data_IF_588170756720
#
_entry.id   IF_588170756720
#
_cell.length_a   1.000
_cell.length_b   1.000
_cell.length_c   1.000
_cell.angle_alpha   90.00
_cell.angle_beta   90.00
_cell.angle_gamma   90.00
#
_symmetry.space_group_name_H-M   'P 1'
#
loop_
_entity.id
_entity.type
_entity.pdbx_description
1 polymer ?
#
# COMPACT_ATOMS: atom_id res chain seq x y z
N UNK A 1 -32.88 7.39 -1.88
CA UNK A 1 -31.97 7.42 -0.57
C UNK A 1 -31.37 5.64 -1.13
N UNK A 2 -29.79 5.63 -1.45
CA UNK A 2 -29.32 4.72 -2.23
C UNK A 2 -28.44 4.08 -1.06
N UNK A 3 -29.15 2.96 -0.05
CA UNK A 3 -28.25 2.52 0.42
C UNK A 3 -27.46 1.65 -0.16
N UNK A 4 -27.26 0.87 -1.66
CA UNK A 4 -26.48 0.37 -2.43
C UNK A 4 -25.50 0.87 -2.79
N UNK A 5 -25.34 2.00 -2.91
CA UNK A 5 -24.40 3.05 -3.29
C UNK A 5 -23.30 3.02 -2.36
N UNK A 6 -23.52 2.91 -1.04
CA UNK A 6 -22.95 2.90 -0.03
C UNK A 6 -22.25 1.90 0.46
N UNK A 7 -23.28 1.11 0.12
CA UNK A 7 -22.29 -0.64 0.18
C UNK A 7 -21.47 -1.04 -0.84
N UNK A 8 -21.82 -0.18 -1.74
CA UNK A 8 -20.91 -0.29 -2.95
C UNK A 8 -19.42 0.38 -2.86
N UNK A 9 -19.80 1.28 -2.54
CA UNK A 9 -18.41 2.05 -2.24
C UNK A 9 -17.51 1.55 -0.80
N UNK A 10 -18.22 0.96 -0.01
CA UNK A 10 -17.82 0.18 0.88
C UNK A 10 -16.68 -0.89 0.08
N UNK A 11 -17.00 -1.63 -0.55
CA UNK A 11 -16.41 -3.11 -1.53
C UNK A 11 -15.70 -2.38 -2.30
N UNK A 12 -15.75 -0.56 -2.86
CA UNK A 12 -14.68 -0.49 -4.09
C UNK A 12 -13.10 0.10 -3.01
N UNK A 13 -13.29 0.74 -1.95
CA UNK A 13 -12.64 1.34 -1.12
C UNK A 13 -12.26 0.51 0.61
N UNK A 14 -12.70 -0.39 0.48
CA UNK A 14 -11.80 -1.10 1.76
C UNK A 14 -11.52 -2.74 1.11
N UNK A 15 -10.09 -2.70 0.51
CA UNK A 15 -9.47 -3.26 -0.04
C UNK A 15 -8.37 -3.70 1.32
N UNK A 16 -8.10 -4.99 1.26
CA UNK A 16 -6.86 -6.00 2.12
C UNK A 16 -5.46 -5.43 1.37
N UNK A 17 -4.72 -4.64 2.41
CA UNK A 17 -3.24 -4.87 2.38
C UNK A 17 -2.99 -5.24 3.61
N UNK A 18 -1.43 -5.38 2.52
CA UNK A 18 -0.34 -5.99 3.23
C UNK A 18 0.32 -5.12 4.81
N UNK A 19 0.67 -3.79 4.53
CA UNK A 19 0.81 -3.00 5.65
C UNK A 19 -0.30 -1.35 5.02
N UNK A 20 1.39 -0.48 5.56
CA UNK A 20 0.81 0.92 4.75
C UNK A 20 0.89 0.81 3.47
N UNK A 21 -0.19 1.25 2.43
CA UNK A 21 -0.26 1.36 1.13
C UNK A 21 0.92 2.01 0.49
N UNK A 22 1.94 2.79 0.64
CA UNK A 22 2.92 3.88 0.25
C UNK A 22 3.72 2.56 -0.11
N UNK A 23 4.99 1.81 0.64
CA UNK A 23 5.69 0.92 0.23
C UNK A 23 5.02 0.19 -0.64
N UNK A 24 4.08 -0.58 -0.36
CA UNK A 24 3.45 -1.62 -1.34
C UNK A 24 3.27 -1.29 -3.10
N UNK A 25 1.72 0.10 -2.87
CA UNK A 25 2.64 0.51 -3.96
C UNK A 25 3.51 1.10 -4.94
N UNK A 26 4.33 1.00 -4.09
CA UNK A 26 6.34 1.67 -5.27
C UNK A 26 6.67 0.10 -5.46
N UNK A 27 6.79 -0.84 -4.51
CA UNK A 27 6.87 -2.18 -4.59
C UNK A 27 6.11 -2.88 -6.26
N UNK A 28 4.83 -2.55 -5.93
CA UNK A 28 3.70 -2.73 -6.54
C UNK A 28 3.89 -2.40 -8.50
N UNK A 29 4.35 -1.08 -8.25
CA UNK A 29 4.81 -0.50 -9.46
C UNK A 29 6.26 -1.02 -9.85
N UNK A 30 7.02 -1.60 -8.77
CA UNK A 30 8.76 -2.42 -9.60
C UNK A 30 8.48 -3.49 -10.15
N UNK A 31 7.38 -4.56 -9.21
CA UNK A 31 7.01 -5.49 -9.79
C UNK A 31 6.10 -5.39 -11.89
N UNK A 32 5.29 -4.56 -11.67
CA UNK A 32 5.09 -3.92 -12.89
C UNK A 32 5.89 -3.80 -13.79
N UNK A 33 7.29 -3.05 -13.70
CA UNK A 33 7.65 -2.70 -14.34
C UNK A 33 9.04 -3.52 -14.57
N UNK A 34 9.33 -5.09 -13.40
CA UNK A 34 10.06 -5.58 -13.82
C UNK A 34 9.26 -6.76 -14.98
N UNK A 35 7.87 -7.40 -14.77
CA UNK A 35 7.30 -7.94 -15.77
C UNK A 35 7.53 -7.41 -17.23
N UNK A 36 7.30 -6.15 -17.85
CA UNK A 36 7.33 -5.56 -18.81
C UNK A 36 8.81 -5.85 -19.13
N UNK A 37 9.49 -5.66 -18.27
CA UNK A 37 11.76 -5.81 -19.06
C UNK A 37 11.67 -7.44 -18.72
N UNK A 38 10.73 -8.09 -18.00
CA UNK A 38 11.38 -10.00 -18.07
C UNK A 38 11.39 -10.31 -17.04
N UNK A 39 11.64 -12.01 -17.00
CA UNK A 39 12.25 -12.39 -15.93
C UNK A 39 13.80 -12.86 -16.32
N UNK A 40 14.35 -13.05 -17.57
CA UNK A 40 15.26 -14.26 -18.24
C UNK A 40 16.58 -13.53 -17.84
N UNK A 41 16.68 -12.56 -17.53
CA UNK A 41 17.58 -11.77 -16.59
C UNK A 41 17.47 -11.24 -15.44
N UNK A 42 18.65 -10.98 -14.88
CA UNK A 42 18.37 -10.18 -13.37
C UNK A 42 18.67 -8.85 -13.54
N UNK A 43 17.79 -8.15 -12.24
CA UNK A 43 17.93 -6.60 -12.36
C UNK A 43 19.13 -5.99 -12.73
N UNK A 44 19.70 -5.02 -13.03
CA UNK A 44 20.63 -4.71 -12.93
C UNK A 44 20.93 -3.16 -12.36
N UNK A 45 19.55 -2.63 -12.53
CA UNK A 45 19.24 -1.27 -11.75
C UNK A 45 17.56 -0.94 -11.78
N UNK A 46 17.69 -0.17 -11.05
CA UNK A 46 15.86 0.30 -10.67
C UNK A 46 15.86 2.01 -10.87
N UNK A 47 15.30 2.53 -11.64
CA UNK A 47 14.92 4.13 -11.19
C UNK A 47 13.93 4.59 -10.63
N UNK A 48 13.61 5.27 -9.74
CA UNK A 48 12.11 5.18 -9.03
C UNK A 48 12.12 6.97 -8.83
N UNK A 49 11.28 7.42 -9.45
CA UNK A 49 10.29 8.77 -9.65
C UNK A 49 9.18 8.88 -8.38
N UNK A 50 9.05 9.19 -7.18
CA UNK A 50 7.67 9.48 -6.32
C UNK A 50 7.79 10.61 -5.89
N UNK A 51 6.23 10.67 -5.48
CA UNK A 51 5.65 12.08 -5.19
C UNK A 51 6.19 12.15 -3.56
N UNK A 52 6.09 13.84 -3.18
CA UNK A 52 6.73 13.85 -2.09
C UNK A 52 5.66 12.77 -0.41
N UNK A 53 4.86 12.73 -0.97
CA UNK A 53 3.85 12.28 -0.49
C UNK A 53 4.12 10.52 0.17
N UNK A 54 4.19 9.85 -1.18
CA UNK A 54 4.85 8.67 -1.05
C UNK A 54 6.32 8.51 -0.49
N UNK A 55 7.26 9.54 -1.01
CA UNK A 55 8.58 9.40 -0.48
C UNK A 55 8.42 9.80 0.96
N UNK A 56 7.83 10.40 1.40
CA UNK A 56 7.70 10.50 3.16
C UNK A 56 7.24 9.50 3.83
N UNK A 57 6.39 9.12 3.48
CA UNK A 57 5.50 7.87 3.92
C UNK A 57 6.09 6.50 4.17
N UNK A 58 6.60 6.00 2.57
CA UNK A 58 7.90 4.90 2.62
C UNK A 58 8.81 5.22 3.36
N UNK A 59 9.44 6.17 3.89
CA UNK A 59 10.64 5.92 4.28
C UNK A 59 10.37 6.13 6.38
N UNK A 60 9.10 6.46 6.56
CA UNK A 60 8.52 5.90 7.65
C UNK A 60 7.86 4.50 8.57
N UNK A 61 8.09 4.19 7.45
CA UNK A 61 7.87 2.75 7.91
C UNK A 61 7.82 0.94 7.47
N UNK A 62 8.09 0.41 8.13
CA UNK A 62 8.28 -1.03 8.13
C UNK A 62 7.68 -1.85 6.18
N UNK A 63 8.48 -2.53 5.69
CA UNK A 63 7.87 -3.16 4.70
C UNK A 63 7.72 -4.37 4.65
N UNK A 64 6.26 -4.25 4.64
CA UNK A 64 5.74 -5.79 5.11
C UNK A 64 6.46 -7.25 4.63
N UNK A 65 6.74 -7.93 5.41
CA UNK A 65 7.68 -9.01 5.63
C UNK A 65 9.08 -9.25 5.54
N UNK A 66 9.21 -7.93 5.96
CA UNK A 66 10.89 -7.53 6.16
C UNK A 66 10.77 -6.75 7.69
N UNK A 67 12.39 -6.31 7.69
CA UNK A 67 12.80 -5.60 9.24
C UNK A 67 13.09 -3.96 7.96
N UNK A 68 13.23 -3.89 7.10
CA UNK A 68 13.30 -2.73 6.22
C UNK A 68 12.44 -1.91 6.03
N UNK A 69 13.21 -0.75 5.62
CA UNK A 69 11.92 0.41 5.04
C UNK A 69 12.67 1.30 4.26
N UNK A 70 11.99 2.30 3.87
CA UNK A 70 12.53 3.16 2.64
C UNK A 70 12.00 2.67 1.43
N UNK A 71 11.68 3.72 0.14
CA UNK A 71 11.00 3.79 -0.94
C UNK A 71 11.73 2.68 -1.81
N UNK A 72 13.11 3.21 -2.29
CA UNK A 72 13.91 2.71 -2.76
C UNK A 72 14.17 0.71 -2.41
N UNK A 73 14.50 0.44 -0.96
CA UNK A 73 14.25 -0.79 -0.85
C UNK A 73 12.55 -1.33 -1.16
N UNK A 74 11.64 -0.72 -0.88
CA UNK A 74 9.99 -1.21 -1.06
C UNK A 74 10.04 -1.33 -3.41
N UNK A 75 10.83 -1.14 -4.26
CA UNK A 75 11.32 -1.04 -5.17
C UNK A 75 11.57 -1.90 -5.65
N UNK A 76 12.72 -2.17 -4.63
CA UNK A 76 14.09 -3.21 -5.03
C UNK A 76 13.36 -4.53 -4.74
N UNK A 77 12.51 -4.62 -3.62
CA UNK A 77 11.75 -5.93 -2.98
C UNK A 77 10.39 -6.05 -4.27
N UNK A 78 9.58 -5.22 -4.50
CA UNK A 78 9.33 -5.38 -5.94
C UNK A 78 9.66 -5.98 -7.34
N UNK A 79 10.60 -5.40 -7.51
CA UNK A 79 11.21 -5.71 -8.85
C UNK A 79 12.01 -7.46 -8.89
N UNK A 80 12.27 -7.90 -7.47
CA UNK A 80 13.51 -9.06 -7.34
C UNK A 80 12.58 -10.08 -7.23
N UNK A 81 11.02 -9.61 -6.21
CA UNK A 81 10.34 -10.70 -5.85
C UNK A 81 8.98 -10.91 -5.85
N UNK A 82 8.20 -9.54 -6.27
CA UNK A 82 6.70 -9.08 -6.02
C UNK A 82 6.20 -9.62 -7.16
N UNK A 83 4.90 -10.13 -6.57
CA UNK A 83 4.15 -10.68 -7.87
C UNK A 83 3.06 -9.97 -8.06
N UNK A 84 2.88 -9.10 -9.43
CA UNK A 84 2.12 -8.07 -10.11
C UNK A 84 0.53 -8.47 -9.89
N UNK A 85 0.61 -9.83 -9.93
CA UNK A 85 -0.96 -10.72 -9.92
C UNK A 85 -1.74 -10.19 -7.87
N UNK A 86 -1.05 -9.79 -7.39
CA UNK A 86 -2.07 -9.71 -6.16
C UNK A 86 -2.10 -8.18 -5.53
N UNK A 87 -2.28 -6.91 -6.45
CA UNK A 87 -2.11 -6.06 -6.37
C UNK A 87 -1.46 -5.23 -5.18
N UNK A 88 -2.21 -5.02 -4.12
CA UNK A 88 -1.79 -4.32 -2.32
C UNK A 88 -1.43 -5.59 -1.52
N UNK A 89 -1.02 -6.69 -1.96
CA UNK A 89 -0.95 -8.04 -1.63
C UNK A 89 0.76 -8.68 -2.50
N UNK A 90 1.13 -7.31 -2.96
CA UNK A 90 2.42 -7.85 -4.17
C UNK A 90 3.69 -8.47 -3.36
N UNK A 91 3.64 -8.19 -2.16
CA UNK A 91 4.66 -8.84 -1.27
C UNK A 91 4.93 -10.48 -0.48
N UNK A 92 3.18 -10.56 -0.74
CA UNK A 92 3.17 -11.85 -0.34
C UNK A 92 3.93 -12.77 -0.25
N UNK A 93 4.59 -13.22 -0.71
CA UNK A 93 5.62 -14.25 -1.66
C UNK A 93 6.54 -14.39 -1.63
N UNK A 94 7.29 -12.91 -1.15
CA UNK A 94 8.91 -12.98 -1.33
C UNK A 94 9.39 -14.06 -0.05
N UNK A 95 10.32 -13.93 -0.67
CA UNK A 95 11.53 -15.24 0.67
C UNK A 95 13.16 -14.52 1.08
N UNK A 96 13.74 -14.59 1.42
CA UNK A 96 14.37 -14.57 1.84
C UNK A 96 15.45 -14.58 1.29
N UNK A 97 15.85 -14.87 0.22
CA UNK A 97 16.36 -14.73 -0.91
C UNK A 97 16.09 -13.43 -1.87
N UNK A 98 15.16 -12.99 -1.70
CA UNK A 98 14.53 -12.05 -2.46
C UNK A 98 15.01 -10.40 -1.26
N UNK A 99 15.07 -11.12 0.09
CA UNK A 99 15.50 -9.55 0.46
C UNK A 99 16.71 -9.42 0.21
N UNK A 100 17.81 -10.43 0.44
CA UNK A 100 18.85 -10.46 0.42
C UNK A 100 19.59 -9.75 -1.07
N UNK A 101 18.94 -10.09 -1.66
CA UNK A 101 19.30 -9.54 -3.34
C UNK A 101 18.78 -7.91 -3.78
N UNK A 102 17.66 -7.74 -3.13
CA UNK A 102 17.08 -6.36 -3.17
C UNK A 102 17.99 -5.80 -1.94
N UNK A 103 18.23 -5.82 -0.82
CA UNK A 103 19.54 -5.35 0.02
C UNK A 103 20.28 -4.95 -0.83
N UNK A 104 21.28 -5.66 -1.51
CA UNK A 104 22.57 -6.12 -2.36
C UNK A 104 22.56 -5.00 -3.08
N UNK A 105 21.02 -4.75 -4.51
CA UNK A 105 20.80 -4.08 -5.24
C UNK A 105 21.25 -2.63 -4.58
N UNK A 106 20.20 -2.14 -3.48
CA UNK A 106 20.14 -0.93 -2.63
C UNK A 106 21.84 -0.48 -2.28
N UNK A 107 22.57 -1.28 -1.71
CA UNK A 107 23.97 -1.30 -1.19
C UNK A 107 24.96 -0.95 -2.25
N UNK A 108 24.55 -1.83 -3.35
CA UNK A 108 25.43 -1.18 -4.67
C UNK A 108 25.13 -0.06 -5.45
N UNK A 109 23.99 1.01 -4.94
CA UNK A 109 23.79 2.11 -5.45
C UNK A 109 23.16 1.59 -6.58
N UNK A 110 22.59 0.61 -7.18
CA UNK A 110 21.69 0.30 -8.04
C UNK A 110 20.10 0.74 -8.16
N UNK A 111 19.62 1.32 -7.05
CA UNK A 111 18.70 1.95 -6.75
C UNK A 111 18.69 2.76 -6.23
N UNK A 112 17.79 4.36 -7.92
CA UNK A 112 17.90 5.65 -7.81
C UNK A 112 16.54 6.06 -7.13
N UNK A 113 16.77 6.96 -6.67
CA UNK A 113 15.23 7.61 -6.20
C UNK A 113 15.63 8.93 -6.11
N UNK A 114 14.18 9.73 -6.95
CA UNK A 114 14.21 10.86 -7.39
C UNK A 114 12.65 11.37 -6.95
N UNK A 115 12.49 12.60 -6.89
CA UNK A 115 11.24 13.01 -6.60
C UNK A 115 10.72 13.46 -7.79
N UNK A 116 9.34 13.10 -8.05
CA UNK A 116 8.44 13.44 -9.23
C UNK A 116 8.62 14.58 -10.08
N UNK A 117 8.37 14.24 -11.63
CA UNK A 117 8.18 15.57 -11.55
C UNK A 117 7.22 17.06 -11.41
N UNK A 118 7.28 17.92 -11.88
CA UNK A 118 6.33 19.24 -11.34
C UNK A 118 5.40 19.06 -11.97
N UNK A 119 4.22 19.30 -11.10
CA UNK A 119 2.73 18.96 -11.83
C UNK A 119 2.44 17.03 -11.73
N UNK A 120 3.37 16.62 -10.86
CA UNK A 120 2.41 15.33 -11.08
C UNK A 120 1.56 15.28 -10.18
N UNK A 121 0.42 13.87 -10.10
CA UNK A 121 -0.27 13.60 -8.93
C UNK A 121 0.23 13.65 -7.32
N UNK A 122 -0.68 13.78 -6.36
CA UNK A 122 -0.17 13.79 -5.48
C UNK A 122 0.07 12.06 -5.11
N UNK A 123 -0.68 11.68 -5.46
CA UNK A 123 0.29 10.25 -5.48
C UNK A 123 0.88 9.90 -7.25
N UNK A 124 1.98 9.31 -6.65
CA UNK A 124 2.54 9.32 -7.94
C UNK A 124 4.08 8.53 -8.03
N UNK A 125 3.73 7.69 -8.73
CA UNK A 125 5.28 6.79 -8.93
C UNK A 125 5.81 6.43 -10.22
N UNK A 126 6.80 6.38 -10.66
CA UNK A 126 7.11 6.40 -11.96
C UNK A 126 8.58 5.19 -11.67
N UNK A 127 8.45 3.84 -11.99
CA UNK A 127 9.23 2.70 -11.88
C UNK A 127 10.09 2.33 -12.98
N UNK A 128 11.31 2.56 -13.54
CA UNK A 128 11.85 1.91 -14.66
C UNK A 128 13.14 0.49 -13.91
N UNK A 129 12.78 -0.61 -14.38
CA UNK A 129 13.76 -1.12 -14.10
C UNK A 129 14.53 -1.72 -15.12
N UNK A 130 15.66 -1.90 -15.18
CA UNK A 130 16.20 -2.46 -16.30
C UNK A 130 17.29 -3.84 -16.23
N UNK A 131 17.14 -4.86 -16.99
CA UNK A 131 17.70 -5.61 -16.86
C UNK A 131 19.40 -5.97 -17.95
N UNK A 132 19.47 -6.71 -18.59
CA UNK A 132 20.88 -6.87 -19.68
C UNK A 132 20.50 -6.22 -20.70
N UNK A 133 19.24 -6.58 -20.95
CA UNK A 133 18.83 -6.84 -22.49
C UNK A 133 17.70 -6.31 -22.59
N UNK A 134 16.50 -5.81 -21.73
CA UNK A 134 15.38 -5.20 -21.59
C UNK A 134 15.39 -3.84 -20.61
N UNK A 135 14.18 -3.26 -20.95
CA UNK A 135 13.47 -2.29 -19.97
C UNK A 135 12.30 -2.24 -19.57
N UNK A 136 12.00 -2.17 -18.26
CA UNK A 136 10.13 -2.08 -18.16
C UNK A 136 9.92 -0.65 -17.50
N UNK A 137 9.33 0.10 -17.81
CA UNK A 137 8.60 1.12 -16.92
C UNK A 137 7.27 1.06 -16.57
N UNK A 138 6.69 1.13 -15.32
CA UNK A 138 5.12 1.42 -14.93
C UNK A 138 5.06 2.80 -14.17
N UNK A 139 3.98 3.40 -14.21
CA UNK A 139 3.92 4.39 -13.86
C UNK A 139 1.92 4.06 -12.92
N UNK A 140 2.06 4.35 -11.88
CA UNK A 140 0.79 4.34 -10.66
C UNK A 140 0.83 5.56 -10.65
N UNK A 141 -0.58 6.42 -10.75
CA UNK A 141 -1.04 7.74 -10.14
C UNK A 141 -2.45 7.56 -9.53
N UNK A 142 -2.82 8.55 -8.42
CA UNK A 142 -4.10 8.85 -8.94
C UNK A 142 -4.45 7.61 -7.00
N UNK A 143 -4.78 6.02 -7.82
CA UNK A 143 -4.51 5.60 -5.84
C UNK A 143 -3.58 4.81 -6.60
N UNK A 144 -3.17 3.99 -5.34
CA UNK A 144 -2.55 2.99 -5.04
C UNK A 144 -2.21 2.04 -6.04
N UNK A 145 -3.40 1.58 -6.40
CA UNK A 145 -3.25 0.09 -7.35
C UNK A 145 -3.55 0.97 -8.85
N UNK A 146 -4.05 1.84 -9.29
CA UNK A 146 -3.94 2.72 -10.83
C UNK A 146 -3.31 2.87 -11.26
N UNK A 147 -2.85 1.72 -12.13
CA UNK A 147 -1.78 1.87 -13.40
C UNK A 147 -2.28 2.38 -14.41
N UNK A 148 -1.27 3.74 -14.59
CA UNK A 148 -1.68 4.39 -15.38
C UNK A 148 -0.81 4.39 -16.99
N UNK A 149 0.79 3.73 -16.74
CA UNK A 149 1.07 4.02 -18.26
C UNK A 149 2.31 2.35 -17.82
N UNK A 150 2.52 1.82 -19.00
CA UNK A 150 3.15 0.48 -18.86
C UNK A 150 4.53 0.70 -20.19
N UNK A 151 5.62 0.47 -19.93
CA UNK A 151 6.39 0.73 -21.28
C UNK A 151 7.52 -0.81 -21.33
N UNK A 152 7.35 -1.25 -22.82
CA UNK A 152 8.84 -2.57 -22.58
C UNK A 152 9.73 -1.64 -23.75
N UNK A 153 10.78 -1.33 -23.56
CA UNK A 153 11.92 -0.89 -24.48
C UNK A 153 12.06 0.19 -25.33
N UNK A 154 10.92 1.40 -24.39
CA UNK A 154 10.62 2.64 -24.11
C UNK A 154 9.33 2.50 -25.79
N UNK A 155 8.74 1.00 -25.61
CA UNK A 155 7.20 1.41 -26.65
C UNK A 155 6.21 1.14 -25.62
N UNK A 156 5.06 1.89 -25.67
CA UNK A 156 4.41 1.91 -24.90
C UNK A 156 3.27 0.51 -24.69
N UNK A 157 2.90 -0.07 -23.92
CA UNK A 157 2.70 -1.73 -24.24
C UNK A 157 0.62 -1.14 -23.31
N UNK A 158 0.49 -0.11 -22.16
CA UNK A 158 -0.58 -0.31 -21.89
C UNK A 158 -0.40 1.34 -21.52
N UNK A 159 -1.84 1.79 -21.92
CA UNK A 159 -2.27 3.29 -21.41
C UNK A 159 -3.43 3.47 -20.74
N UNK A 160 -3.62 3.92 -19.78
CA UNK A 160 -4.73 4.13 -19.11
C UNK A 160 -5.80 5.39 -20.05
N UNK A 161 -6.88 5.01 -19.76
CA UNK A 161 -7.67 6.35 -20.10
C UNK A 161 -8.31 7.20 -18.42
N UNK A 162 -7.68 8.73 -19.16
CA UNK A 162 -8.02 9.32 -17.85
C UNK A 162 -9.14 10.27 -17.85
N UNK A 163 -10.05 9.97 -19.08
CA UNK A 163 -11.47 10.68 -18.53
C UNK A 163 -12.12 10.14 -17.40
N UNK A 164 -12.07 9.21 -16.62
CA UNK A 164 -12.47 8.44 -15.71
C UNK A 164 -11.96 9.32 -14.07
N UNK A 165 -10.49 9.97 -14.07
CA UNK A 165 -10.07 10.38 -12.98
C UNK A 165 -10.45 11.77 -12.53
N UNK A 166 -11.18 12.17 -13.58
CA UNK A 166 -11.84 13.75 -13.32
C UNK A 166 -13.32 13.59 -12.45
N UNK A 167 -13.27 12.69 -11.91
CA UNK A 167 -14.61 12.61 -11.13
C UNK A 167 -14.28 12.39 -9.74
N UNK A 168 -12.86 12.55 -9.40
CA UNK A 168 -12.33 11.90 -7.69
C UNK A 168 -12.45 13.45 -7.10
N UNK A 169 -12.78 14.93 -7.60
CA UNK A 169 -12.64 15.97 -7.37
C UNK A 169 -13.85 16.71 -6.06
N UNK A 170 -14.75 15.97 -5.89
CA UNK A 170 -16.15 16.21 -5.52
C UNK A 170 -15.97 16.64 -4.27
N UNK A 171 -15.72 17.93 -3.78
CA UNK A 171 -15.70 18.88 -2.51
C UNK A 171 -17.57 17.82 -1.84
N UNK A 172 -16.91 17.34 -0.63
CA UNK A 172 -18.18 16.66 0.22
C UNK A 172 -18.85 17.67 0.96
N UNK A 173 -20.59 17.70 0.01
CA UNK A 173 -21.29 18.77 0.40
C UNK A 173 -21.98 18.28 2.28
N UNK A 174 -22.61 18.79 2.70
CA UNK A 174 -23.42 18.74 3.99
C UNK A 174 -24.47 17.85 3.77
N UNK A 175 -24.80 17.28 2.33
CA UNK A 175 -26.04 16.60 2.01
C UNK A 175 -25.45 15.16 2.04
N UNK A 176 -23.99 15.11 1.30
CA UNK A 176 -23.43 14.13 1.57
C UNK A 176 -23.34 13.19 3.05
N UNK A 177 -22.73 14.79 4.02
CA UNK A 177 -22.95 14.61 5.13
C UNK A 177 -23.82 13.71 6.11
N UNK A 178 -24.86 14.56 5.47
CA UNK A 178 -26.66 13.80 6.22
C UNK A 178 -26.69 12.16 5.72
N UNK A 179 -26.87 12.03 4.34
CA UNK A 179 -27.27 10.83 3.87
C UNK A 179 -25.92 9.58 4.16
N UNK A 180 -24.14 10.19 4.45
CA UNK A 180 -23.74 8.81 5.14
C UNK A 180 -24.19 9.03 6.68
N UNK A 181 -24.58 9.95 7.45
CA UNK A 181 -25.22 9.65 8.64
C UNK A 181 -26.56 8.93 8.55
N UNK A 182 -27.45 8.71 7.93
CA UNK A 182 -28.58 8.24 7.52
C UNK A 182 -28.04 6.59 7.57
N UNK A 183 -27.55 6.53 6.14
CA UNK A 183 -26.69 5.14 5.77
C UNK A 183 -25.90 4.71 6.89
N UNK A 184 -25.02 5.32 7.91
CA UNK A 184 -24.31 4.83 8.91
C UNK A 184 -25.06 4.21 10.01
N UNK A 185 -26.63 4.46 10.57
CA UNK A 185 -27.43 4.33 11.68
C UNK A 185 -28.40 3.19 11.01
N UNK A 186 -29.31 3.72 9.68
CA UNK A 186 -29.84 2.94 9.15
C UNK A 186 -30.19 1.57 8.13
N UNK A 187 -28.45 1.10 7.83
CA UNK A 187 -28.22 0.30 7.07
C UNK A 187 -28.38 -1.09 8.01
N UNK A 188 -29.39 -1.99 6.85
CA UNK A 188 -29.15 -3.22 7.99
C UNK A 188 -27.70 -3.53 8.41
N UNK A 189 -27.51 -4.31 9.28
CA UNK A 189 -26.11 -4.93 9.32
C UNK A 189 -25.62 -6.31 9.06
N UNK A 190 -26.78 -6.80 8.83
CA UNK A 190 -26.72 -8.06 8.03
C UNK A 190 -26.02 -8.29 6.56
N UNK A 191 -26.19 -6.97 6.28
CA UNK A 191 -25.23 -6.69 4.52
C UNK A 191 -23.99 -6.12 4.85
N UNK A 192 -23.29 -6.37 6.29
CA UNK A 192 -22.08 -5.77 6.59
C UNK A 192 -20.98 -6.46 6.70
N UNK A 193 -20.75 -7.32 5.75
CA UNK A 193 -19.74 -8.80 5.98
C UNK A 193 -18.57 -8.37 5.96
N UNK A 194 -18.39 -7.27 4.95
CA UNK A 194 -17.30 -6.81 4.55
C UNK A 194 -16.14 -6.14 6.36
N UNK A 195 -17.38 -5.33 6.28
CA UNK A 195 -17.14 -4.17 7.78
C UNK A 195 -16.64 -5.60 9.07
N UNK A 196 -17.70 -6.45 9.25
CA UNK A 196 -17.00 -8.13 9.94
C UNK A 196 -15.83 -8.23 9.68
N UNK A 197 -15.36 -8.69 8.46
CA UNK A 197 -13.97 -9.44 8.14
C UNK A 197 -12.53 -8.11 9.12
N UNK A 198 -13.46 -6.57 8.46
CA UNK A 198 -12.19 -5.73 8.64
C UNK A 198 -11.90 -5.45 10.01
N UNK A 199 -12.74 -5.65 10.87
CA UNK A 199 -13.08 -5.80 12.30
C UNK A 199 -12.26 -6.76 12.77
N UNK A 200 -12.47 -8.27 12.30
CA UNK A 200 -11.64 -9.48 12.58
C UNK A 200 -10.58 -9.37 11.96
N UNK A 201 -10.33 -8.58 11.19
CA UNK A 201 -8.55 -8.61 10.37
C UNK A 201 -7.75 -7.45 11.74
N UNK A 202 -8.80 -6.43 11.66
CA UNK A 202 -7.79 -5.09 12.54
C UNK A 202 -7.49 -5.89 13.91
N UNK A 203 -8.71 -6.30 14.81
CA UNK A 203 -8.59 -7.13 15.61
C UNK A 203 -7.62 -7.59 16.21
N UNK A 204 -7.24 -8.63 15.04
CA UNK A 204 -5.69 -9.35 15.09
C UNK A 204 -4.65 -8.70 14.94
N UNK A 205 -4.31 -7.92 14.22
CA UNK A 205 -3.40 -6.92 13.89
C UNK A 205 -2.90 -5.95 15.46
N UNK A 206 -4.41 -5.34 16.29
CA UNK A 206 -4.16 -4.71 17.33
C UNK A 206 -3.81 -5.85 18.24
N UNK A 207 -4.15 -6.93 18.55
CA UNK A 207 -3.25 -7.82 19.70
C UNK A 207 -2.07 -8.05 19.08
N UNK A 208 -1.57 -7.80 18.01
CA UNK A 208 -0.08 -8.59 17.80
C UNK A 208 0.46 -7.18 17.82
N UNK A 209 0.16 -5.96 17.62
CA UNK A 209 0.86 -4.88 17.98
C UNK A 209 1.19 -4.82 19.50
N UNK A 210 -0.27 -5.08 20.42
CA UNK A 210 0.30 -5.54 21.43
C UNK A 210 0.80 -6.43 22.33
N UNK A 211 1.08 -7.36 22.25
CA UNK A 211 1.98 -8.29 22.34
C UNK A 211 3.42 -8.37 21.29
N UNK A 212 3.62 -7.63 20.50
CA UNK A 212 5.04 -7.37 19.94
C UNK A 212 5.65 -6.21 20.03
N UNK A 213 6.58 -6.19 19.67
CA UNK A 213 7.61 -4.47 19.66
C UNK A 213 7.56 -4.38 18.36
N UNK A 214 7.05 -3.04 17.73
CA UNK A 214 6.51 -2.65 16.39
C UNK A 214 6.45 -1.33 16.80
N UNK A 215 7.57 -0.52 15.88
CA UNK A 215 7.49 0.80 15.48
C UNK A 215 7.49 1.64 16.95
N UNK A 216 6.78 2.59 16.67
CA UNK A 216 6.92 3.35 17.69
C UNK A 216 5.98 3.23 19.29
N UNK A 217 5.77 1.89 19.12
CA UNK A 217 4.58 1.22 20.09
C UNK A 217 3.58 2.07 20.85
N UNK A 218 3.17 2.71 19.84
CA UNK A 218 1.98 3.98 20.47
C UNK A 218 0.75 3.28 21.70
N UNK A 219 0.10 2.22 20.90
CA UNK A 219 -0.76 1.63 21.50
C UNK A 219 -0.25 0.60 22.96
N UNK A 220 0.24 0.41 23.25
CA UNK A 220 1.19 -0.48 24.12
C UNK A 220 1.89 0.78 25.26
N UNK A 221 2.08 1.78 25.21
CA UNK A 221 2.92 2.66 25.72
C UNK A 221 1.30 3.52 26.21
N UNK A 222 0.28 4.08 25.54
CA UNK A 222 -0.84 4.34 26.24
C UNK A 222 -1.46 3.50 26.76
N UNK A 223 -0.95 1.95 26.53
CA UNK A 223 -1.69 1.23 28.02
C UNK A 223 -0.82 0.91 29.27
N UNK A 224 0.33 0.48 28.94
CA UNK A 224 1.03 0.99 30.27
C UNK A 224 0.96 2.19 31.13
N UNK A 225 1.06 3.45 30.47
CA UNK A 225 1.12 5.00 31.00
C UNK A 225 -0.65 4.44 31.79
N UNK A 226 -1.72 4.21 31.23
CA UNK A 226 -2.88 3.69 31.59
C UNK A 226 -3.16 2.78 32.54
N UNK A 227 -1.98 2.21 33.09
CA UNK A 227 -2.10 0.49 33.87
C UNK A 227 -0.85 1.53 35.07
N UNK A 228 -0.12 2.71 35.02
CA UNK A 228 0.15 3.42 36.36
C UNK A 228 1.54 2.32 36.90
N UNK A 229 2.66 1.51 36.52
CA UNK A 229 3.89 1.44 36.46
C UNK A 229 3.85 0.13 37.94
N UNK A 230 2.64 -0.55 37.61
CA UNK A 230 2.12 -2.12 37.87
C UNK A 230 1.48 -2.82 37.16
N UNK A 231 2.47 -4.09 36.72
CA UNK A 231 1.37 -5.01 35.90
C UNK A 231 0.37 -5.44 35.81
N UNK A 232 -0.27 -5.53 34.66
CA UNK A 232 -1.96 -5.88 34.58
C UNK A 232 -1.85 -7.04 33.69
N UNK A 233 -2.49 -8.28 34.28
CA UNK A 233 -3.19 -9.38 33.89
C UNK A 233 -4.12 -9.72 33.32
N UNK A 234 -4.73 -10.01 32.30
CA UNK A 234 -5.73 -10.34 31.52
C UNK A 234 -6.73 -9.50 30.71
N UNK A 235 -7.52 -9.89 29.70
CA UNK A 235 -8.42 -9.10 28.78
C UNK A 235 -9.31 -9.39 28.93
N UNK A 236 -10.06 -8.57 30.06
CA UNK A 236 -11.48 -8.46 29.92
C UNK A 236 -12.05 -6.44 30.44
N UNK A 237 -11.89 -6.32 29.61
CA UNK A 237 -13.04 -5.05 29.41
C UNK A 237 -13.25 -4.37 28.24
N UNK A 238 -13.95 -5.20 27.20
CA UNK A 238 -14.46 -4.21 26.34
C UNK A 238 -15.70 -5.11 25.50
N UNK A 239 -16.32 -5.46 26.31
CA UNK A 239 -17.70 -6.01 25.74
C UNK A 239 -18.61 -5.21 25.33
N UNK A 240 -19.15 -4.95 24.55
CA UNK A 240 -20.02 -4.27 24.04
C UNK A 240 -20.93 -5.06 24.48
N UNK A 241 -21.66 -4.82 25.58
CA UNK A 241 -22.93 -4.95 26.14
C UNK A 241 -23.71 -3.65 26.80
N UNK A 242 -24.87 -2.80 26.25
CA UNK A 242 -25.94 -2.75 26.24
C UNK A 242 -26.12 -2.16 24.73
#
# INVERSE_FOLDING_TARGET
>A
MNQEYYLQQLEEELVIALGCTEPVSVAFAAALARKEAGYDDPVESIELQASVNIYKNAMSVFIPGTNDMGAAMAAALGAVGGDPSLDLQVLQSIGEEDIVTARKLCAEGKVSLDLAPRGAPSLYIDVTVRTKDHRGRAVVAWKHDLVMELERDGVQTFLNDTSQVQGLTDSITVDDLRDIWDFATTVDVDKLDLIRQTIGLNDKIAVEGMSGSYGLEVGRSIAKACRGGKDVPDVECCSLSD
#
